data_IF_295293826848
#
_entry.id   IF_295293826848
#
_cell.length_a   1.000
_cell.length_b   1.000
_cell.length_c   1.000
_cell.angle_alpha   90.00
_cell.angle_beta   90.00
_cell.angle_gamma   90.00
#
_symmetry.space_group_name_H-M   'P 1'
#
loop_
_entity.id
_entity.type
_entity.pdbx_description
1 polymer ?
#
# COMPACT_ATOMS: atom_id res chain seq x y z
N UNK A 1 33.25 -9.42 49.97
CA UNK A 1 33.63 -10.10 48.28
C UNK A 1 32.21 -9.39 47.09
N UNK A 2 32.84 -8.01 46.72
CA UNK A 2 32.31 -7.51 46.10
C UNK A 2 31.73 -7.70 44.28
N UNK A 3 30.35 -8.36 44.39
CA UNK A 3 30.44 -8.33 42.78
C UNK A 3 29.63 -7.20 41.91
N UNK A 4 30.86 -6.31 41.58
CA UNK A 4 30.70 -5.73 41.39
C UNK A 4 30.51 -5.69 39.97
N UNK A 5 29.27 -6.29 39.43
CA UNK A 5 28.37 -6.49 37.99
C UNK A 5 28.27 -5.35 37.99
N UNK A 6 29.30 -4.38 37.50
CA UNK A 6 29.15 -3.10 36.20
C UNK A 6 27.58 -3.55 35.40
N UNK A 7 26.32 -3.42 35.42
CA UNK A 7 25.61 -3.88 34.41
C UNK A 7 25.69 -2.50 33.72
N UNK A 8 26.69 -3.10 32.72
CA UNK A 8 27.38 -2.29 31.22
C UNK A 8 26.36 -1.58 30.92
N UNK A 9 24.77 -2.46 30.15
CA UNK A 9 23.67 -1.50 30.02
C UNK A 9 23.02 -0.35 30.78
N UNK A 10 23.17 -0.58 32.23
CA UNK A 10 23.01 0.30 32.89
C UNK A 10 24.18 1.69 32.70
N UNK A 11 25.06 1.51 32.25
CA UNK A 11 26.32 2.48 31.57
C UNK A 11 26.37 3.04 30.65
N UNK A 12 24.99 2.64 29.67
CA UNK A 12 25.10 3.42 28.55
C UNK A 12 24.38 4.55 28.71
N UNK A 13 24.43 5.73 27.68
CA UNK A 13 23.66 6.54 27.01
C UNK A 13 22.09 6.13 26.59
N UNK A 14 21.19 6.57 27.37
CA UNK A 14 19.79 6.64 26.80
C UNK A 14 19.16 5.88 25.52
N UNK A 15 19.64 7.00 24.39
CA UNK A 15 19.76 6.89 23.01
C UNK A 15 20.10 5.50 22.38
N UNK A 16 21.07 5.07 23.38
CA UNK A 16 21.98 3.78 23.02
C UNK A 16 20.95 2.26 23.10
N UNK A 17 20.67 2.85 24.39
CA UNK A 17 19.94 1.34 25.19
C UNK A 17 18.40 1.55 24.33
N UNK A 18 17.64 2.42 24.44
CA UNK A 18 16.36 2.79 23.12
C UNK A 18 16.36 2.22 21.71
N UNK A 19 17.88 2.34 21.02
CA UNK A 19 18.45 1.10 20.19
C UNK A 19 18.30 -0.13 20.15
N UNK A 20 18.73 -0.10 21.20
CA UNK A 20 19.28 -1.96 21.48
C UNK A 20 17.70 -2.22 21.74
N UNK A 21 16.76 -1.48 22.25
CA UNK A 21 15.40 -2.29 23.06
C UNK A 21 14.53 -2.09 21.57
N UNK A 22 14.82 -1.57 20.63
CA UNK A 22 14.51 -0.88 19.27
C UNK A 22 14.35 -2.29 18.01
N UNK A 23 15.49 -3.30 18.98
CA UNK A 23 15.91 -4.19 17.51
C UNK A 23 15.08 -5.62 18.59
N UNK A 24 14.51 -5.74 19.71
CA UNK A 24 13.39 -6.36 20.50
C UNK A 24 12.27 -6.66 19.36
N UNK A 25 11.56 -8.12 19.42
CA UNK A 25 10.73 -8.23 19.18
C UNK A 25 9.23 -7.48 20.14
N UNK A 26 8.28 -7.54 19.61
CA UNK A 26 7.20 -6.65 20.97
C UNK A 26 6.83 -7.19 22.01
N UNK A 27 7.22 -8.91 21.96
CA UNK A 27 6.85 -9.60 23.31
C UNK A 27 8.32 -9.20 24.06
N UNK A 28 8.96 -9.50 23.74
CA UNK A 28 10.55 -9.15 24.73
C UNK A 28 10.40 -8.07 24.69
N UNK A 29 10.47 -6.77 23.87
CA UNK A 29 10.32 -5.39 24.62
C UNK A 29 9.27 -5.17 24.90
N UNK A 30 8.15 -5.77 25.18
CA UNK A 30 6.81 -5.21 26.89
C UNK A 30 7.87 -6.23 27.82
N UNK A 31 8.08 -6.99 28.08
CA UNK A 31 8.96 -7.52 29.14
C UNK A 31 9.77 -6.97 29.85
N UNK A 32 10.74 -6.78 29.09
CA UNK A 32 11.98 -5.90 29.29
C UNK A 32 11.63 -4.42 29.85
N UNK A 33 10.57 -4.00 29.26
CA UNK A 33 10.12 -2.54 29.78
C UNK A 33 9.58 -2.71 31.17
N UNK A 34 9.63 -3.90 32.08
CA UNK A 34 9.24 -4.13 33.27
C UNK A 34 10.20 -4.71 33.82
N UNK A 35 11.61 -4.90 33.48
CA UNK A 35 12.70 -5.39 34.56
C UNK A 35 13.35 -4.22 35.17
N UNK A 36 13.35 -2.82 34.78
CA UNK A 36 13.86 -1.77 35.45
C UNK A 36 12.94 -0.48 35.34
N UNK A 37 13.23 0.11 36.32
CA UNK A 37 12.30 1.66 36.61
C UNK A 37 12.90 2.36 34.80
N UNK A 38 14.68 2.48 35.17
CA UNK A 38 15.33 3.04 33.78
C UNK A 38 14.90 2.42 32.38
N UNK A 39 14.51 1.33 31.93
CA UNK A 39 14.15 1.06 31.16
C UNK A 39 12.64 1.27 30.63
N UNK A 40 12.11 1.03 31.86
CA UNK A 40 10.45 1.89 31.61
C UNK A 40 10.29 3.33 31.16
N UNK A 41 11.45 3.99 32.22
CA UNK A 41 11.44 5.35 31.22
C UNK A 41 11.39 5.97 30.23
N UNK A 42 12.93 5.15 29.14
CA UNK A 42 13.12 4.85 28.40
C UNK A 42 12.53 4.61 27.51
N UNK A 43 11.65 3.63 27.92
CA UNK A 43 10.61 3.29 26.73
C UNK A 43 9.30 3.89 26.32
N UNK A 44 9.02 4.34 27.82
CA UNK A 44 8.06 5.68 28.12
C UNK A 44 7.87 7.10 27.60
N UNK A 45 9.02 7.17 27.01
CA UNK A 45 9.74 8.59 26.57
C UNK A 45 9.52 8.67 24.89
N UNK A 46 8.91 9.63 24.40
CA UNK A 46 8.50 9.74 23.09
C UNK A 46 9.30 10.23 22.23
N UNK A 47 10.43 10.61 22.93
CA UNK A 47 11.59 10.94 22.18
C UNK A 47 12.55 10.04 21.70
N UNK A 48 12.74 9.28 22.30
CA UNK A 48 13.63 7.73 21.83
C UNK A 48 12.66 6.58 20.94
N UNK A 49 11.14 6.70 21.40
CA UNK A 49 10.32 5.80 20.91
C UNK A 49 10.84 4.32 20.49
N UNK A 50 11.37 2.91 21.12
CA UNK A 50 11.73 2.12 21.14
C UNK A 50 11.26 1.14 20.32
N UNK A 51 9.69 1.58 20.77
CA UNK A 51 8.27 1.00 20.23
C UNK A 51 7.93 0.69 18.68
N UNK A 52 8.46 1.87 18.01
CA UNK A 52 8.48 2.54 16.56
C UNK A 52 8.93 1.00 15.59
N UNK A 53 10.22 1.15 15.16
CA UNK A 53 10.85 0.02 14.92
C UNK A 53 10.39 -1.97 15.02
N UNK A 54 10.08 -2.29 16.35
CA UNK A 54 9.50 -3.41 16.44
C UNK A 54 7.98 -3.25 15.90
N UNK A 55 6.86 -2.15 16.29
CA UNK A 55 5.71 -2.37 15.41
C UNK A 55 5.88 -2.25 14.08
N UNK A 56 6.51 -1.87 13.31
CA UNK A 56 7.02 -1.58 12.10
C UNK A 56 6.78 -2.67 11.42
N UNK A 57 7.96 -3.61 12.38
CA UNK A 57 7.76 -5.42 12.01
C UNK A 57 6.99 -6.16 11.94
N UNK A 58 6.20 -5.89 12.93
CA UNK A 58 5.12 -6.40 13.29
C UNK A 58 3.96 -6.36 11.95
N UNK A 59 3.91 -4.79 11.58
CA UNK A 59 2.39 -4.94 10.83
C UNK A 59 2.63 -4.67 9.47
N UNK A 60 4.43 -4.97 8.64
CA UNK A 60 4.66 -5.22 7.79
C UNK A 60 4.78 -6.27 6.83
N UNK A 61 4.60 -7.44 8.04
CA UNK A 61 4.72 -8.52 7.17
C UNK A 61 3.48 -9.08 7.09
N UNK A 62 2.81 -9.10 5.85
CA UNK A 62 1.23 -9.44 5.19
C UNK A 62 1.12 -11.08 5.77
N UNK A 63 2.13 -12.13 5.88
CA UNK A 63 1.64 -13.36 5.83
C UNK A 63 2.05 -13.99 7.25
N UNK A 64 2.44 -13.30 8.19
CA UNK A 64 2.62 -13.78 9.67
C UNK A 64 1.32 -13.10 10.27
N UNK A 65 0.89 -13.99 11.71
CA UNK A 65 -0.28 -13.22 12.50
C UNK A 65 1.26 -12.38 13.42
N UNK A 66 0.09 -11.50 14.08
CA UNK A 66 0.51 -10.60 14.58
C UNK A 66 1.52 -10.63 16.15
N UNK A 67 2.49 -10.37 16.43
CA UNK A 67 3.00 -10.28 17.87
C UNK A 67 1.33 -10.48 18.84
N UNK A 68 1.34 -11.52 19.75
CA UNK A 68 0.10 -11.30 20.70
C UNK A 68 0.40 -10.26 21.72
N UNK A 69 1.77 -9.68 22.02
CA UNK A 69 1.81 -8.54 22.69
C UNK A 69 1.31 -7.44 21.94
N UNK A 70 0.75 -7.13 20.91
CA UNK A 70 0.12 -5.86 20.37
C UNK A 70 -1.53 -6.03 20.18
N UNK A 71 -1.83 -7.12 20.37
CA UNK A 71 -3.54 -6.99 21.08
C UNK A 71 -3.74 -5.88 22.23
N UNK A 72 -2.94 -6.00 23.39
CA UNK A 72 -2.94 -5.17 24.33
C UNK A 72 -1.83 -4.00 24.30
N UNK A 73 -1.81 -3.45 23.72
CA UNK A 73 -0.37 -2.67 23.65
C UNK A 73 -0.88 -1.24 23.85
N UNK A 74 -2.25 -0.91 23.35
CA UNK A 74 -2.83 0.55 24.21
C UNK A 74 -3.33 0.88 25.71
N UNK A 75 -3.14 -0.77 26.65
CA UNK A 75 -3.30 -0.42 28.18
C UNK A 75 -2.06 -0.18 28.71
N UNK A 76 -0.75 -0.57 27.86
CA UNK A 76 0.71 0.02 28.32
C UNK A 76 0.40 1.47 28.76
N UNK A 77 0.62 2.04 29.50
CA UNK A 77 1.64 3.14 30.17
C UNK A 77 2.70 3.66 29.76
N UNK A 78 3.36 2.76 29.05
CA UNK A 78 5.10 2.65 28.95
C UNK A 78 4.78 2.27 27.27
N UNK A 79 3.73 2.61 26.60
CA UNK A 79 3.77 2.31 25.04
C UNK A 79 3.31 4.04 25.19
N UNK A 80 3.93 4.81 23.94
CA UNK A 80 3.82 6.25 23.33
C UNK A 80 2.67 6.33 22.56
N UNK A 81 1.67 7.44 22.91
CA UNK A 81 0.26 7.53 22.12
C UNK A 81 0.32 7.50 20.97
N UNK A 82 1.52 8.52 20.31
CA UNK A 82 1.53 9.02 18.69
C UNK A 82 2.27 6.98 17.84
N UNK A 83 2.30 5.97 18.69
CA UNK A 83 2.69 4.93 17.41
C UNK A 83 1.22 4.06 17.69
N UNK A 84 0.12 4.58 17.95
CA UNK A 84 -0.93 4.71 17.59
C UNK A 84 -1.77 4.95 16.45
N UNK A 85 -1.49 6.28 16.16
CA UNK A 85 -1.45 6.76 14.98
C UNK A 85 -1.31 5.91 13.82
N UNK A 86 -0.09 5.27 14.00
CA UNK A 86 0.90 4.64 12.72
C UNK A 86 0.05 2.87 12.65
N UNK A 87 -0.22 2.23 13.54
CA UNK A 87 -0.73 1.07 14.31
C UNK A 87 -2.53 1.35 13.70
N UNK A 88 -2.84 1.87 13.89
CA UNK A 88 -4.63 2.49 13.22
C UNK A 88 -4.56 2.62 11.69
N UNK A 89 -3.29 3.38 11.15
CA UNK A 89 -3.35 3.26 9.80
C UNK A 89 -2.95 2.15 9.08
N UNK A 90 -2.10 1.08 9.02
CA UNK A 90 -1.65 0.14 8.57
C UNK A 90 -2.34 -0.78 9.25
N UNK A 91 -2.55 -1.26 10.09
CA UNK A 91 -2.47 -2.35 10.64
C UNK A 91 -4.36 -3.07 9.95
N UNK A 92 -4.33 -4.63 9.77
CA UNK A 92 -5.19 -5.28 9.31
C UNK A 92 -6.83 -5.33 9.57
N UNK A 93 -7.39 -4.90 9.07
CA UNK A 93 -8.89 -4.52 9.23
C UNK A 93 -9.35 -5.41 10.37
N UNK A 94 -9.67 -6.95 10.21
CA UNK A 94 -10.18 -7.97 11.30
C UNK A 94 -9.18 -7.66 12.15
N UNK A 95 -7.97 -7.40 12.37
CA UNK A 95 -7.01 -7.25 13.50
C UNK A 95 -7.35 -6.34 14.59
N UNK A 96 -8.11 -5.08 14.05
CA UNK A 96 -8.59 -3.93 14.57
C UNK A 96 -10.14 -3.93 14.60
N UNK A 97 -10.59 -4.54 14.23
CA UNK A 97 -12.26 -4.86 15.16
C UNK A 97 -12.79 -5.78 15.82
N UNK A 98 -11.97 -6.69 16.23
CA UNK A 98 -12.03 -7.95 16.27
C UNK A 98 -10.73 -8.66 17.61
N UNK A 99 -10.13 -8.05 17.41
CA UNK A 99 -8.73 -8.76 18.29
C UNK A 99 -8.19 -7.28 19.58
N UNK A 100 -7.93 -5.97 18.49
CA UNK A 100 -7.00 -5.08 19.34
C UNK A 100 -7.68 -4.44 19.96
N UNK A 101 -6.82 -4.59 21.38
CA UNK A 101 -7.96 -2.78 22.22
C UNK A 101 -7.51 -1.47 21.58
N UNK A 102 -8.58 -0.66 21.61
CA UNK A 102 -8.69 0.49 21.39
C UNK A 102 -8.19 1.47 21.98
N UNK A 103 -6.49 2.09 22.11
CA UNK A 103 -6.31 3.23 22.49
C UNK A 103 -7.06 4.46 22.70
N UNK A 104 -7.23 5.42 23.68
CA UNK A 104 -7.74 6.72 23.89
C UNK A 104 -7.42 7.34 23.72
N UNK A 105 -7.68 7.61 22.23
CA UNK A 105 -7.12 9.29 21.55
C UNK A 105 -7.79 9.84 21.24
N UNK A 106 -7.34 11.16 21.60
CA UNK A 106 -8.36 12.60 20.50
C UNK A 106 -8.82 12.32 19.51
N UNK A 107 -9.70 13.28 19.11
CA UNK A 107 -10.69 13.54 17.97
C UNK A 107 -9.64 14.18 16.77
N UNK A 108 -8.46 14.81 16.75
CA UNK A 108 -7.52 14.88 16.21
C UNK A 108 -6.93 13.93 15.51
N UNK A 109 -6.51 13.45 16.64
CA UNK A 109 -5.26 12.09 16.35
C UNK A 109 -6.40 10.71 15.52
N UNK A 110 -7.52 10.67 15.70
CA UNK A 110 -8.27 9.82 15.05
C UNK A 110 -8.94 10.37 13.55
N UNK A 111 -8.69 11.86 13.84
CA UNK A 111 -8.24 12.30 12.04
C UNK A 111 -7.34 12.12 11.37
N UNK A 112 -6.41 12.41 11.93
CA UNK A 112 -4.59 11.88 11.42
C UNK A 112 -4.34 10.28 11.02
N UNK A 113 -5.14 9.02 11.89
CA UNK A 113 -5.66 8.37 11.57
C UNK A 113 -6.14 7.94 10.11
N UNK A 114 -7.36 8.65 10.20
CA UNK A 114 -8.30 8.21 9.45
C UNK A 114 -7.78 8.79 7.66
N UNK A 115 -7.16 9.95 7.68
CA UNK A 115 -6.70 10.28 6.68
C UNK A 115 -5.38 9.83 6.23
N UNK A 116 -4.49 9.25 7.05
CA UNK A 116 -3.61 8.45 6.63
C UNK A 116 -3.91 6.83 6.19
N UNK A 117 -4.95 6.73 6.20
CA UNK A 117 -5.53 5.00 6.20
C UNK A 117 -6.22 5.21 4.66
N UNK A 118 -7.44 6.12 5.06
CA UNK A 118 -8.27 5.75 3.85
C UNK A 118 -8.52 7.21 3.10
N UNK A 119 -9.47 6.96 2.03
CA UNK A 119 -8.88 7.82 0.72
C UNK A 119 -9.75 9.41 0.61
N UNK A 120 -9.46 10.05 0.89
CA UNK A 120 -9.96 11.72 0.80
C UNK A 120 -10.84 11.89 0.70
N UNK A 121 -11.85 11.33 -0.26
CA UNK A 121 -12.78 11.31 -0.48
C UNK A 121 -14.22 10.42 0.00
N UNK A 122 -13.49 9.60 1.11
CA UNK A 122 -14.27 8.98 2.36
C UNK A 122 -14.54 9.80 3.31
N UNK A 123 -13.83 10.98 3.67
CA UNK A 123 -13.79 11.85 4.79
C UNK A 123 -15.62 12.33 5.24
N UNK A 124 -15.99 12.64 3.83
CA UNK A 124 -17.68 12.91 3.34
C UNK A 124 -18.81 11.95 4.07
N UNK A 125 -18.33 10.49 4.93
CA UNK A 125 -18.55 9.39 5.43
C UNK A 125 -19.03 9.91 7.09
N UNK A 126 -18.20 11.16 7.44
CA UNK A 126 -18.25 11.86 8.63
C UNK A 126 -19.54 12.96 8.47
N UNK A 127 -20.87 12.27 9.28
CA UNK A 127 -21.85 13.30 9.37
C UNK A 127 -21.34 14.62 10.27
N UNK A 128 -22.39 16.00 10.29
CA UNK A 128 -21.99 16.82 10.84
C UNK A 128 -22.18 16.24 12.72
N UNK A 129 -21.28 16.99 13.32
CA UNK A 129 -21.58 16.47 15.06
C UNK A 129 -20.99 15.00 15.16
N UNK A 130 -20.62 14.02 14.00
CA UNK A 130 -19.59 13.01 14.64
C UNK A 130 -18.41 12.99 14.51
N UNK A 131 -18.08 11.99 15.32
CA UNK A 131 -16.85 11.76 15.92
C UNK A 131 -15.93 11.31 15.17
N UNK A 132 -14.58 11.94 14.74
CA UNK A 132 -13.70 10.59 13.88
C UNK A 132 -13.48 9.48 13.68
N UNK A 133 -13.63 8.96 15.53
CA UNK A 133 -13.22 7.59 15.75
C UNK A 133 -14.58 7.09 15.00
N UNK A 134 -15.39 7.74 15.12
CA UNK A 134 -16.88 6.67 15.10
C UNK A 134 -16.56 6.53 13.37
N UNK A 135 -16.72 7.99 12.42
CA UNK A 135 -16.30 7.38 11.04
C UNK A 135 -15.35 6.77 10.61
N UNK A 136 -14.23 6.86 11.25
CA UNK A 136 -12.98 5.74 11.51
C UNK A 136 -13.95 3.91 11.25
N UNK A 137 -14.14 3.67 12.51
CA UNK A 137 -14.49 2.30 13.01
C UNK A 137 -16.34 2.47 11.61
N UNK A 138 -16.87 2.93 11.49
CA UNK A 138 -17.63 2.79 10.37
C UNK A 138 -17.49 2.43 8.91
N UNK A 139 -16.25 2.99 8.44
CA UNK A 139 -15.42 2.74 7.09
C UNK A 139 -14.64 1.61 7.48
N UNK A 140 -13.66 1.24 8.32
CA UNK A 140 -13.31 -0.01 8.66
C UNK A 140 -14.28 -1.08 8.66
N UNK A 141 -15.33 -1.21 9.32
CA UNK A 141 -16.22 -2.13 9.28
C UNK A 141 -16.81 -2.43 7.71
N UNK A 142 -16.97 -1.32 7.12
CA UNK A 142 -17.26 -1.51 5.42
C UNK A 142 -16.34 -1.90 4.41
N UNK A 143 -15.30 -1.70 5.25
CA UNK A 143 -13.90 -2.10 3.92
C UNK A 143 -14.31 -3.90 4.49
N UNK A 144 -14.16 -4.08 5.26
CA UNK A 144 -13.85 -5.45 6.40
C UNK A 144 -15.13 -6.59 6.06
N UNK A 145 -16.35 -5.87 5.95
CA UNK A 145 -17.37 -6.69 5.39
C UNK A 145 -17.11 -6.32 4.23
N UNK A 146 -16.87 -5.93 3.21
CA UNK A 146 -16.98 -6.35 1.65
C UNK A 146 -15.48 -7.01 1.43
N UNK A 147 -14.23 -6.81 1.81
CA UNK A 147 -13.17 -7.85 1.81
C UNK A 147 -13.76 -9.93 2.26
N UNK A 148 -14.83 -9.46 2.99
CA UNK A 148 -14.99 -11.22 3.78
C UNK A 148 -16.42 -11.41 2.71
N UNK A 149 -17.37 -10.84 2.22
CA UNK A 149 -18.18 -11.63 1.81
C UNK A 149 -19.13 -10.20 0.60
N UNK A 150 -19.56 -10.77 -0.39
CA UNK A 150 -19.96 -10.14 -1.60
C UNK A 150 -21.23 -9.10 -1.54
N UNK A 151 -21.07 -8.27 -0.30
CA UNK A 151 -22.09 -7.92 -0.05
C UNK A 151 -22.25 -5.99 -1.20
N UNK A 152 -23.53 -5.94 -1.54
CA UNK A 152 -23.75 -4.62 -3.01
C UNK A 152 -24.72 -3.70 -1.97
N UNK A 153 -25.08 -4.06 -0.61
CA UNK A 153 -25.84 -2.68 0.06
C UNK A 153 -25.78 -1.61 0.07
N UNK A 154 -24.57 -1.69 0.64
CA UNK A 154 -23.97 0.10 0.77
C UNK A 154 -23.63 0.70 -0.51
N UNK A 155 -23.05 0.01 -1.64
CA UNK A 155 -22.88 0.43 -3.20
C UNK A 155 -23.27 -0.21 -3.85
N UNK A 156 -24.72 -0.07 -4.35
CA UNK A 156 -25.56 -0.48 -5.73
C UNK A 156 -24.58 -0.27 -7.09
N UNK A 157 -23.96 0.75 -6.84
CA UNK A 157 -22.87 0.84 -8.06
C UNK A 157 -21.64 1.04 -7.98
N UNK A 158 -20.61 0.73 -9.18
CA UNK A 158 -19.29 0.75 -9.11
C UNK A 158 -18.92 2.14 -10.20
N UNK A 159 -18.44 2.28 -9.89
CA UNK A 159 -17.63 3.64 -10.76
C UNK A 159 -16.57 3.63 -11.22
N UNK A 160 -16.09 3.54 -12.32
CA UNK A 160 -14.93 3.01 -12.80
C UNK A 160 -14.62 4.16 -13.98
N UNK A 161 -13.43 3.88 -14.81
CA UNK A 161 -12.79 4.99 -15.49
C UNK A 161 -12.00 4.31 -16.82
N UNK A 162 -12.21 4.45 -17.79
CA UNK A 162 -12.32 4.00 -19.17
C UNK A 162 -11.46 5.62 -20.07
N UNK A 163 -10.21 4.79 -20.25
CA UNK A 163 -9.47 6.08 -21.16
C UNK A 163 -9.49 5.19 -22.38
N UNK A 164 -9.66 5.98 -23.39
CA UNK A 164 -9.99 5.20 -24.65
C UNK A 164 -8.81 5.72 -25.57
N UNK A 165 -8.66 4.86 -26.62
CA UNK A 165 -7.36 5.12 -27.95
C UNK A 165 -7.20 6.76 -28.49
N UNK A 166 -8.33 7.03 -28.24
CA UNK A 166 -8.05 8.74 -29.02
C UNK A 166 -7.73 9.80 -28.12
N UNK A 167 -7.63 9.48 -26.74
CA UNK A 167 -6.86 10.48 -25.85
C UNK A 167 -8.18 10.95 -24.60
N UNK A 168 -9.36 10.02 -24.62
CA UNK A 168 -10.72 10.69 -24.19
C UNK A 168 -10.67 9.69 -23.03
N UNK A 169 -11.23 10.26 -21.80
CA UNK A 169 -11.23 9.69 -20.68
C UNK A 169 -12.68 9.92 -19.88
N UNK A 170 -13.24 8.94 -19.88
CA UNK A 170 -14.93 8.70 -19.46
C UNK A 170 -15.13 7.79 -18.37
N UNK A 171 -15.48 8.58 -17.51
CA UNK A 171 -16.24 7.99 -16.13
C UNK A 171 -17.40 7.21 -16.56
N UNK A 172 -17.54 5.55 -16.25
CA UNK A 172 -18.34 4.85 -16.40
C UNK A 172 -18.95 4.81 -15.42
N UNK A 173 -20.29 4.00 -15.07
CA UNK A 173 -20.99 4.07 -13.89
C UNK A 173 -21.74 2.04 -13.73
N UNK A 174 -21.69 0.87 -13.23
CA UNK A 174 -21.87 -0.42 -13.59
C UNK A 174 -22.55 -0.77 -12.20
N UNK A 175 -23.39 -1.98 -12.00
CA UNK A 175 -23.94 -2.38 -11.53
C UNK A 175 -23.08 -3.40 -10.28
N UNK A 176 -22.79 -3.46 -9.49
CA UNK A 176 -21.88 -3.51 -8.21
C UNK A 176 -21.87 -4.84 -8.04
N UNK A 177 -23.45 -5.70 -8.32
CA UNK A 177 -23.40 -7.06 -8.40
C UNK A 177 -22.94 -8.01 -10.05
N UNK A 178 -23.22 -7.05 -10.89
CA UNK A 178 -22.78 -7.98 -12.25
C UNK A 178 -21.01 -7.24 -12.55
N UNK A 179 -20.54 -6.71 -11.74
CA UNK A 179 -19.89 -5.72 -12.20
C UNK A 179 -18.21 -6.65 -12.28
N UNK A 180 -18.06 -6.97 -13.59
CA UNK A 180 -16.98 -7.51 -13.87
C UNK A 180 -15.68 -7.23 -14.60
N UNK A 181 -14.60 -6.38 -13.78
CA UNK A 181 -13.77 -5.35 -14.74
C UNK A 181 -13.00 -6.25 -16.04
N UNK A 182 -12.84 -7.20 -15.96
CA UNK A 182 -11.94 -7.90 -17.12
C UNK A 182 -13.31 -8.74 -18.29
N UNK A 183 -14.66 -8.93 -17.72
CA UNK A 183 -15.18 -9.38 -19.06
C UNK A 183 -15.61 -7.86 -19.95
N UNK A 184 -15.82 -6.80 -18.82
CA UNK A 184 -16.07 -5.08 -19.43
C UNK A 184 -14.81 -4.80 -20.39
N UNK A 185 -13.32 -5.13 -20.10
CA UNK A 185 -12.08 -4.89 -20.67
C UNK A 185 -12.22 -5.67 -21.68
N UNK A 186 -12.94 -6.78 -21.68
CA UNK A 186 -12.53 -7.95 -22.93
C UNK A 186 -13.77 -7.26 -24.28
N UNK A 187 -14.68 -6.81 -24.10
CA UNK A 187 -15.80 -6.69 -24.62
C UNK A 187 -15.00 -4.97 -25.27
N UNK A 188 -14.29 -4.25 -24.45
CA UNK A 188 -13.95 -2.72 -24.85
C UNK A 188 -12.61 -3.40 -26.09
N UNK A 189 -11.87 -4.39 -25.67
CA UNK A 189 -10.77 -4.96 -26.37
C UNK A 189 -10.83 -5.54 -28.06
N UNK A 190 -12.45 -6.35 -27.87
CA UNK A 190 -13.03 -6.55 -29.47
C UNK A 190 -13.42 -5.34 -30.15
N UNK A 191 -14.42 -4.37 -29.38
CA UNK A 191 -14.45 -3.03 -29.73
C UNK A 191 -13.27 -2.16 -30.62
N UNK A 192 -12.56 -2.31 -29.79
CA UNK A 192 -11.19 -1.59 -30.24
C UNK A 192 -10.34 -2.12 -31.18
N UNK A 193 -10.33 -2.99 -32.05
CA UNK A 193 -9.58 -4.40 -32.42
C UNK A 193 -8.34 -4.42 -31.32
N UNK A 194 -8.22 -4.51 -30.66
CA UNK A 194 -7.10 -4.93 -29.94
C UNK A 194 -6.95 -6.59 -29.41
N UNK A 195 -7.75 -7.61 -30.16
CA UNK A 195 -7.80 -8.84 -29.70
C UNK A 195 -5.99 -9.40 -30.01
N UNK A 196 -5.46 -8.85 -30.84
CA UNK A 196 -4.00 -9.24 -30.93
C UNK A 196 -2.92 -8.93 -30.15
N UNK A 197 -3.10 -8.29 -28.92
CA UNK A 197 -2.89 -7.67 -27.95
C UNK A 197 -2.74 -8.59 -26.13
N UNK A 198 -1.77 -8.75 -25.60
CA UNK A 198 -2.05 -9.72 -24.67
C UNK A 198 -2.11 -8.61 -23.70
N UNK A 199 -3.74 -8.88 -22.74
CA UNK A 199 -4.14 -8.43 -21.85
C UNK A 199 -2.96 -8.15 -20.54
N UNK A 200 -3.13 -7.42 -19.98
CA UNK A 200 -1.93 -6.98 -18.76
C UNK A 200 -2.81 -6.06 -17.73
N UNK A 201 -2.82 -6.53 -16.80
CA UNK A 201 -3.03 -5.68 -15.12
C UNK A 201 -1.86 -5.39 -14.50
N UNK A 202 -2.19 -3.93 -13.58
CA UNK A 202 -0.79 -3.31 -12.67
C UNK A 202 -1.66 -2.78 -11.97
N UNK A 203 -1.13 -2.85 -10.73
CA UNK A 203 -1.64 -2.20 -9.21
C UNK A 203 -0.92 -0.62 -10.15
N UNK A 204 -1.86 0.14 -10.19
CA UNK A 204 -1.38 1.58 -10.34
C UNK A 204 -1.14 2.36 -8.73
N UNK A 205 -1.51 2.02 -7.60
CA UNK A 205 -2.05 2.28 -6.47
C UNK A 205 -2.49 1.24 -5.02
N UNK A 206 -1.55 0.72 -4.35
CA UNK A 206 -2.29 0.23 -3.51
C UNK A 206 -2.14 0.96 -1.88
N UNK A 207 -2.89 0.96 -1.12
CA UNK A 207 -3.41 1.55 -0.25
C UNK A 207 -3.77 0.02 1.04
N UNK A 208 -3.84 0.29 2.34
CA UNK A 208 -3.99 -0.76 3.29
C UNK A 208 -4.93 -1.61 2.81
N UNK A 209 -6.02 -0.69 2.43
CA UNK A 209 -7.54 -0.83 2.27
C UNK A 209 -8.00 -1.35 1.04
N UNK A 210 -7.19 -0.69 0.15
CA UNK A 210 -7.73 -0.10 -1.35
C UNK A 210 -6.60 -0.54 -2.40
N UNK A 211 -6.50 -1.06 -4.16
CA UNK A 211 -6.05 -1.19 -4.67
C UNK A 211 -6.44 -0.17 -6.13
N UNK A 212 -5.94 0.44 -6.32
CA UNK A 212 -6.34 0.60 -8.12
C UNK A 212 -5.54 0.04 -8.89
N UNK A 213 -6.26 -0.83 -10.06
CA UNK A 213 -6.38 -1.50 -11.19
C UNK A 213 -5.92 -1.27 -12.25
N UNK A 214 -5.07 -0.89 -13.12
CA UNK A 214 -5.20 -0.31 -14.34
C UNK A 214 -5.62 -2.08 -15.26
N UNK A 215 -6.16 -2.10 -16.27
CA UNK A 215 -6.43 -3.46 -17.08
C UNK A 215 -6.17 -2.38 -18.64
N UNK A 216 -5.25 -2.85 -18.81
CA UNK A 216 -4.99 -2.48 -20.56
C UNK A 216 -4.55 -3.69 -21.69
N UNK A 217 -3.97 -3.28 -22.95
CA UNK A 217 -3.10 -3.35 -23.78
C UNK A 217 -1.94 -2.93 -23.52
N UNK A 218 -0.66 -3.08 -24.02
CA UNK A 218 0.51 -2.81 -24.01
C UNK A 218 1.09 -3.41 -25.44
N UNK A 219 1.51 -2.20 -26.26
CA UNK A 219 2.06 -2.28 -27.44
C UNK A 219 2.87 -1.17 -27.52
N UNK A 220 4.59 -1.62 -28.19
CA UNK A 220 5.37 -0.68 -28.78
C UNK A 220 4.71 0.31 -29.65
N UNK A 221 4.05 1.40 -30.01
CA UNK A 221 3.51 2.36 -30.77
C UNK A 221 4.82 2.30 -32.18
N UNK A 222 4.11 1.97 -32.83
CA UNK A 222 5.00 2.41 -34.26
C UNK A 222 4.83 3.76 -34.20
N UNK A 223 4.18 4.44 -33.95
CA UNK A 223 3.71 5.86 -34.32
C UNK A 223 3.04 6.90 -33.14
N UNK A 224 3.81 8.01 -32.47
CA UNK A 224 3.68 8.74 -31.84
C UNK A 224 2.15 9.01 -31.60
N UNK A 225 0.91 8.69 -32.63
CA UNK A 225 -0.12 8.93 -32.87
C UNK A 225 -0.94 7.73 -32.08
N UNK A 226 -0.46 6.37 -31.83
CA UNK A 226 -0.32 5.20 -31.07
C UNK A 226 -0.36 5.48 -29.72
N UNK A 227 0.00 6.68 -29.14
CA UNK A 227 0.52 6.57 -27.61
C UNK A 227 -1.17 7.84 -26.96
N UNK A 228 -1.68 6.61 -26.07
CA UNK A 228 -2.05 7.45 -24.94
C UNK A 228 -1.74 8.45 -23.98
N UNK A 229 -1.90 9.44 -23.90
CA UNK A 229 -1.16 10.68 -23.23
C UNK A 229 -1.33 10.92 -21.91
N UNK A 230 -2.70 10.21 -21.45
CA UNK A 230 -3.76 10.38 -20.38
C UNK A 230 -3.09 9.03 -19.88
N UNK A 231 -3.09 7.38 -20.30
CA UNK A 231 -2.52 6.12 -19.70
C UNK A 231 -1.33 6.44 -19.53
N UNK A 232 -0.59 7.18 -20.57
CA UNK A 232 0.76 7.28 -20.06
C UNK A 232 1.13 7.55 -18.79
N UNK A 233 0.49 9.11 -18.93
CA UNK A 233 0.76 9.83 -17.42
C UNK A 233 -0.02 9.09 -16.26
N UNK A 234 -1.10 8.30 -16.69
CA UNK A 234 -1.15 7.43 -15.07
C UNK A 234 -0.39 6.09 -14.87
N UNK A 235 -0.22 5.87 -15.30
CA UNK A 235 1.21 4.78 -15.58
C UNK A 235 2.84 5.33 -15.36
N UNK A 236 2.93 6.33 -15.47
CA UNK A 236 4.31 6.82 -15.44
C UNK A 236 4.03 8.51 -15.14
N UNK A 237 3.69 8.91 -13.92
CA UNK A 237 3.24 10.33 -13.52
C UNK A 237 4.67 11.39 -13.51
N UNK A 238 4.52 12.39 -13.70
CA UNK A 238 5.90 13.03 -14.12
C UNK A 238 6.74 13.35 -13.17
N UNK A 239 8.06 12.87 -13.12
CA UNK A 239 9.38 12.56 -12.00
C UNK A 239 9.46 11.46 -11.55
N UNK A 240 8.81 10.33 -11.73
CA UNK A 240 8.92 8.75 -11.31
C UNK A 240 9.63 8.07 -12.14
N UNK A 241 9.75 8.63 -13.46
CA UNK A 241 11.00 8.00 -14.63
C UNK A 241 12.45 8.70 -14.41
N UNK A 242 13.60 8.61 -12.99
CA UNK A 242 14.36 9.23 -13.27
C UNK A 242 15.18 8.46 -14.55
N UNK A 243 15.86 9.22 -15.47
CA UNK A 243 17.11 9.19 -16.19
C UNK A 243 17.17 8.35 -17.20
N UNK A 244 15.77 7.72 -17.44
CA UNK A 244 16.46 6.50 -18.74
C UNK A 244 15.63 7.50 -19.99
N UNK A 245 14.52 8.63 -19.67
CA UNK A 245 14.28 9.57 -20.76
C UNK A 245 15.40 10.22 -21.83
N UNK A 246 16.38 10.20 -21.46
CA UNK A 246 18.08 10.94 -21.80
C UNK A 246 18.86 10.36 -23.08
N UNK A 247 18.59 9.06 -22.62
CA UNK A 247 19.06 7.92 -23.67
C UNK A 247 18.38 7.77 -25.06
N UNK A 248 17.47 8.24 -24.98
CA UNK A 248 16.83 8.09 -25.93
C UNK A 248 16.70 8.81 -27.51
N UNK A 249 16.84 9.91 -27.21
CA UNK A 249 17.14 11.12 -28.04
C UNK A 249 18.91 10.95 -28.80
N UNK A 250 19.72 10.05 -28.41
CA UNK A 250 20.53 9.76 -28.94
C UNK A 250 21.28 8.76 -29.50
N UNK A 251 20.13 7.92 -30.01
CA UNK A 251 20.47 6.74 -31.23
C UNK A 251 19.78 6.54 -32.42
N UNK A 252 19.75 6.95 -33.23
CA UNK A 252 19.76 6.47 -34.59
C UNK A 252 18.39 6.60 -35.43
N UNK A 253 18.41 7.88 -36.22
CA UNK A 253 18.31 8.53 -37.18
C UNK A 253 19.94 7.54 -37.92
N UNK A 254 19.26 5.67 -38.66
CA UNK A 254 20.27 5.57 -39.73
C UNK A 254 19.44 4.79 -40.37
N UNK A 255 18.72 4.91 -41.46
CA UNK A 255 18.93 3.84 -42.57
C UNK A 255 19.54 2.39 -42.72
N UNK A 256 19.31 1.40 -42.89
CA UNK A 256 19.42 -0.04 -43.76
C UNK A 256 19.21 -1.12 -43.85
N UNK A 257 18.31 -1.33 -45.23
CA UNK A 257 17.73 -2.82 -45.04
C UNK A 257 18.36 -4.09 -44.61
N UNK A 258 17.57 -5.16 -44.49
CA UNK A 258 17.57 -6.50 -45.12
C UNK A 258 17.12 -7.34 -44.02
N UNK A 259 16.34 -8.31 -45.02
CA UNK A 259 15.47 -9.82 -44.73
C UNK A 259 16.01 -11.01 -43.86
N UNK A 260 15.08 -11.62 -43.30
CA UNK A 260 15.02 -13.15 -43.48
C UNK A 260 15.25 -13.98 -42.38
N UNK A 261 14.35 -14.76 -41.53
CA UNK A 261 15.29 -15.80 -40.97
C UNK A 261 14.31 -16.47 -39.92
N UNK A 262 13.43 -17.51 -39.63
CA UNK A 262 13.15 -18.31 -39.01
C UNK A 262 14.18 -19.13 -38.19
N UNK A 263 13.68 -19.17 -36.68
CA UNK A 263 14.11 -20.60 -36.06
C UNK A 263 13.64 -20.94 -34.75
N UNK A 264 12.51 -21.48 -34.40
CA UNK A 264 12.66 -21.85 -33.25
C UNK A 264 13.23 -22.44 -32.17
N UNK A 265 13.14 -22.57 -30.66
CA UNK A 265 13.84 -22.66 -29.71
C UNK A 265 12.76 -22.33 -28.66
N UNK A 266 12.32 -24.29 -27.68
CA UNK A 266 12.27 -24.09 -26.67
C UNK A 266 12.99 -23.77 -25.55
N UNK A 267 12.65 -22.73 -24.84
CA UNK A 267 13.42 -22.56 -23.29
C UNK A 267 12.66 -22.72 -22.36
N UNK A 268 12.10 -23.27 -21.17
CA UNK A 268 11.66 -22.95 -20.36
C UNK A 268 12.22 -22.02 -18.69
N UNK A 269 11.76 -21.46 -18.36
CA UNK A 269 11.93 -20.72 -17.01
C UNK A 269 13.64 -20.46 -16.35
N UNK A 270 12.93 -19.62 -15.33
CA UNK A 270 12.90 -18.97 -14.39
C UNK A 270 11.97 -17.26 -14.44
N UNK A 271 10.74 -16.81 -13.82
CA UNK A 271 10.49 -15.30 -13.61
C UNK A 271 11.47 -14.71 -12.95
N UNK A 272 12.26 -13.61 -13.64
CA UNK A 272 13.23 -13.01 -13.50
C UNK A 272 12.49 -11.72 -14.05
N UNK A 273 12.47 -10.50 -12.95
CA UNK A 273 11.79 -9.25 -12.47
C UNK A 273 13.26 -8.45 -13.81
N UNK A 274 12.79 -8.09 -15.09
CA UNK A 274 13.44 -7.55 -15.97
C UNK A 274 12.43 -6.45 -16.84
N UNK A 275 12.92 -5.10 -16.67
CA UNK A 275 12.53 -4.33 -17.54
C UNK A 275 12.59 -4.25 -18.98
N UNK A 276 11.86 -4.87 -19.24
CA UNK A 276 11.69 -5.02 -21.11
C UNK A 276 10.88 -3.54 -21.79
N UNK A 277 11.63 -2.78 -22.23
CA UNK A 277 11.48 -1.39 -22.74
C UNK A 277 10.59 -1.49 -23.79
N UNK A 278 8.92 -0.98 -23.46
CA UNK A 278 7.96 -1.03 -24.99
C UNK A 278 7.56 0.46 -24.57
N UNK A 279 7.70 1.14 -25.93
CA UNK A 279 6.78 2.20 -25.37
C UNK A 279 5.01 1.09 -25.43
N UNK A 280 4.10 2.12 -25.05
CA UNK A 280 2.46 1.85 -25.03
C UNK A 280 1.83 2.63 -25.39
N UNK A 281 0.99 1.87 -26.01
CA UNK A 281 -0.35 1.93 -26.10
C UNK A 281 -1.51 1.47 -25.38
N UNK A 282 -2.25 2.50 -24.05
CA UNK A 282 -3.02 1.52 -23.06
C UNK A 282 -3.91 2.73 -23.55
N UNK A 283 -5.14 1.87 -23.58
CA UNK A 283 -6.63 2.56 -23.80
C UNK A 283 -6.38 2.90 -22.41
#
# INVERSE_FOLDING_TARGET
MDRNNFNVLESLPVELIADILGELDLSSLVITTYVSNRLRAISSEPSLNPWRRPIRRTLHNPDQEYDPALRHLSVRSTVPRNNFVEILSIARANYLLLEASLPHLKDIEWEECFRRRFLPSWAKIKKEGATWKEAFMKVLYRVWHRTSSACTHDEAWTDYLVLNRNGTANQLNGTSRGFDPLAIFEQMRIQNDLMQFQPRIRVVVEFPDVRILAIGVLNKPRTAFGVNHLAKALLHPPGMDGDTAAKLTNLDISSSDESDGEHDHIINIPLSTGASSGGWSVL
#
